data_IF_410668227151
#
_entry.id   IF_410668227151
#
_cell.length_a   1.000
_cell.length_b   1.000
_cell.length_c   1.000
_cell.angle_alpha   90.00
_cell.angle_beta   90.00
_cell.angle_gamma   90.00
#
_symmetry.space_group_name_H-M   'P 1'
#
loop_
_entity.id
_entity.type
_entity.pdbx_description
1 polymer ?
#
# COMPACT_ATOMS: atom_id res chain seq x y z
N UNK A 1 14.09 1.83 14.37
CA UNK A 1 13.16 1.96 13.45
C UNK A 1 12.68 0.68 12.92
N UNK A 2 11.13 -0.17 12.97
CA UNK A 2 10.94 -0.99 12.90
C UNK A 2 10.27 -1.00 11.56
N UNK A 3 10.96 -1.76 10.58
CA UNK A 3 9.74 -1.80 9.29
C UNK A 3 9.26 -2.83 9.14
N UNK A 4 7.65 -2.49 9.24
CA UNK A 4 6.76 -3.79 8.93
C UNK A 4 6.55 -4.40 7.51
N UNK A 5 6.56 -5.93 7.58
CA UNK A 5 6.65 -6.59 6.62
C UNK A 5 5.82 -5.94 5.71
N UNK A 6 5.72 -6.05 4.60
CA UNK A 6 4.49 -5.49 3.74
C UNK A 6 5.34 -6.44 2.29
N UNK A 7 3.67 -7.34 1.78
CA UNK A 7 3.65 -8.09 0.87
C UNK A 7 2.19 -7.39 0.06
N UNK A 8 2.75 -7.28 -1.00
CA UNK A 8 1.99 -6.87 -2.72
C UNK A 8 2.04 -7.83 -3.25
N UNK A 9 0.43 -8.34 -3.69
CA UNK A 9 0.48 -8.41 -4.70
C UNK A 9 -0.06 -8.32 -5.85
N UNK A 10 -0.38 -8.75 -6.78
CA UNK A 10 -1.11 -8.58 -8.47
C UNK A 10 -1.18 -9.03 -9.06
N UNK A 11 -2.68 -8.75 -9.60
CA UNK A 11 -3.38 -9.74 -11.09
C UNK A 11 -2.58 -8.72 -12.33
N UNK A 12 -2.87 -9.22 -13.34
CA UNK A 12 -3.38 -8.48 -14.48
C UNK A 12 -3.87 -9.46 -15.81
N UNK A 13 -5.60 -8.99 -15.71
CA UNK A 13 -5.69 -9.96 -16.74
C UNK A 13 -5.99 -9.41 -18.24
N UNK A 14 -5.55 -9.39 -19.20
CA UNK A 14 -6.39 -9.06 -20.88
C UNK A 14 -7.28 -9.48 -21.08
N UNK A 15 -8.25 -8.12 -21.28
CA UNK A 15 -9.58 -8.26 -21.35
C UNK A 15 -9.71 -8.96 -23.68
N UNK A 16 -9.85 -10.29 -23.54
CA UNK A 16 -9.60 -11.20 -24.89
C UNK A 16 -10.37 -10.23 -26.04
N UNK A 17 -9.50 -10.31 -26.91
CA UNK A 17 -9.48 -8.96 -28.58
C UNK A 17 -10.19 -7.57 -28.13
N UNK A 18 -9.70 -7.39 -27.17
CA UNK A 18 -9.48 -6.16 -27.03
C UNK A 18 -8.37 -5.51 -26.68
N UNK A 19 -8.00 -4.09 -26.68
CA UNK A 19 -6.87 -3.32 -26.17
C UNK A 19 -6.75 -3.11 -25.04
N UNK A 20 -7.53 -3.55 -23.91
CA UNK A 20 -8.07 -3.75 -22.37
C UNK A 20 -7.34 -4.38 -21.40
N UNK A 21 -6.61 -4.23 -20.64
CA UNK A 21 -6.73 -5.11 -19.68
C UNK A 21 -6.87 -4.74 -18.35
N UNK A 22 -7.31 -5.40 -17.04
CA UNK A 22 -7.58 -5.25 -16.06
C UNK A 22 -6.38 -5.64 -14.84
N UNK A 23 -6.33 -4.83 -14.25
CA UNK A 23 -6.02 -5.02 -12.88
C UNK A 23 -6.27 -5.05 -11.63
N UNK A 24 -5.24 -5.68 -10.48
CA UNK A 24 -6.00 -5.78 -9.20
C UNK A 24 -4.41 -6.17 -8.35
N UNK A 25 -3.95 -4.92 -7.27
CA UNK A 25 -3.31 -5.03 -6.33
C UNK A 25 -3.25 -5.04 -4.73
N UNK A 26 -2.95 -5.95 -4.60
CA UNK A 26 -3.41 -5.98 -2.68
C UNK A 26 -2.13 -5.58 -2.33
N UNK A 27 -1.86 -4.73 -1.43
CA UNK A 27 -0.77 -4.38 -0.21
C UNK A 27 -1.02 -4.57 0.87
N UNK A 28 -0.42 -5.46 1.69
CA UNK A 28 -0.66 -5.65 3.09
C UNK A 28 0.13 -5.49 4.15
N UNK A 29 0.09 -4.76 5.21
CA UNK A 29 1.13 -4.81 6.33
C UNK A 29 0.92 -5.56 7.35
N UNK A 30 2.00 -6.13 7.67
CA UNK A 30 1.98 -6.00 9.41
C UNK A 30 2.02 -5.54 10.12
N UNK A 31 1.08 -5.62 11.41
CA UNK A 31 1.18 -4.55 12.56
C UNK A 31 2.59 -4.55 13.45
N UNK A 32 3.49 -3.18 13.70
CA UNK A 32 4.57 -2.61 13.83
C UNK A 32 4.83 -4.16 15.36
N UNK A 33 6.02 -4.43 15.54
CA UNK A 33 6.35 -4.90 16.59
C UNK A 33 6.95 -4.37 17.57
N UNK A 34 6.14 -4.59 18.63
CA UNK A 34 7.30 -4.03 20.09
C UNK A 34 8.73 -4.80 20.17
N UNK A 35 9.77 -3.87 19.13
CA UNK A 35 11.21 -4.89 19.37
C UNK A 35 12.00 -3.31 20.54
N UNK A 36 11.59 -3.04 21.92
CA UNK A 36 11.91 -2.77 22.90
C UNK A 36 13.40 -3.83 23.36
N UNK A 37 14.41 -3.68 23.50
CA UNK A 37 15.40 -4.81 24.19
C UNK A 37 15.91 -3.97 25.40
N UNK A 38 14.98 -2.97 26.28
CA UNK A 38 15.09 -2.02 27.38
C UNK A 38 14.47 -2.73 28.15
N UNK A 39 13.95 -3.91 29.53
CA UNK A 39 13.28 -4.45 30.84
C UNK A 39 13.89 -3.74 31.78
N UNK A 40 13.34 -2.44 32.68
CA UNK A 40 13.55 -1.95 33.84
C UNK A 40 13.56 -3.30 34.78
N UNK A 41 14.70 -3.20 35.58
CA UNK A 41 13.77 -4.43 36.83
C UNK A 41 13.18 -3.82 37.58
N UNK A 42 12.10 -4.57 37.33
CA UNK A 42 11.18 -4.49 38.66
C UNK A 42 9.84 -3.71 37.43
N UNK A 43 9.88 -3.22 36.24
CA UNK A 43 8.16 -2.68 35.33
C UNK A 43 8.39 -4.18 34.26
N UNK A 44 7.09 -4.77 33.96
CA UNK A 44 6.90 -5.84 33.23
C UNK A 44 6.78 -4.76 32.09
N UNK A 45 6.68 -3.66 32.41
CA UNK A 45 7.18 -2.48 30.76
C UNK A 45 8.11 -2.74 29.95
N UNK A 46 8.18 -3.30 28.77
CA UNK A 46 8.90 -3.00 27.47
C UNK A 46 9.12 -1.39 26.74
N UNK A 47 10.08 -0.70 27.69
CA UNK A 47 10.42 0.64 27.00
C UNK A 47 11.59 0.83 26.14
N UNK A 48 11.67 1.66 25.12
CA UNK A 48 12.70 1.94 24.59
C UNK A 48 14.03 2.57 25.58
N UNK A 49 15.47 2.42 25.27
CA UNK A 49 16.58 3.26 26.06
C UNK A 49 16.00 5.21 26.73
N UNK A 50 15.13 5.61 25.53
CA UNK A 50 14.63 6.97 25.68
C UNK A 50 13.42 7.10 26.91
N UNK A 51 12.56 5.96 27.14
CA UNK A 51 11.54 6.17 27.54
C UNK A 51 10.59 6.78 26.40
N UNK A 52 10.39 6.49 25.45
CA UNK A 52 9.83 7.13 24.51
C UNK A 52 8.43 5.82 24.09
N UNK A 53 7.60 6.37 24.19
CA UNK A 53 6.06 5.54 23.60
C UNK A 53 6.28 4.86 22.76
N UNK A 54 6.64 3.53 22.35
CA UNK A 54 6.35 3.19 20.95
C UNK A 54 5.25 2.95 20.58
N UNK A 55 4.46 3.78 19.64
CA UNK A 55 3.61 4.50 19.24
C UNK A 55 3.48 2.92 18.08
N UNK A 56 2.45 2.16 18.65
CA UNK A 56 1.97 0.75 17.53
C UNK A 56 0.88 1.01 16.30
N UNK A 57 1.28 0.87 15.04
CA UNK A 57 0.21 1.16 14.24
C UNK A 57 -0.27 -0.50 13.80
N UNK A 58 -1.85 -0.55 13.50
CA UNK A 58 -2.08 -2.05 13.39
C UNK A 58 -1.75 -1.92 12.00
N UNK A 59 -1.57 -3.27 11.86
CA UNK A 59 -1.51 -3.89 10.36
C UNK A 59 -2.49 -3.36 9.27
N UNK A 60 -2.41 -3.03 8.30
CA UNK A 60 -3.28 -2.78 7.25
C UNK A 60 -3.53 -3.91 6.12
N UNK A 61 -4.67 -3.61 5.26
CA UNK A 61 -4.86 -4.16 3.60
C UNK A 61 -5.66 -3.44 2.80
N UNK A 62 -4.84 -2.51 1.93
CA UNK A 62 -5.70 -1.44 1.02
C UNK A 62 -5.17 -2.60 -0.62
N UNK A 63 -6.43 -2.30 -0.97
CA UNK A 63 -6.87 -2.96 -2.20
C UNK A 63 -7.07 -1.59 -3.59
N UNK A 64 -6.42 -1.57 -4.99
CA UNK A 64 -6.14 -0.89 -5.86
C UNK A 64 -6.85 -1.68 -6.72
N UNK A 65 -7.66 -1.00 -7.81
CA UNK A 65 -7.85 -1.91 -9.33
C UNK A 65 -7.71 -0.33 -10.41
N UNK A 66 -7.44 -1.32 -11.26
CA UNK A 66 -6.97 -0.69 -12.64
C UNK A 66 -8.07 -0.79 -13.58
N UNK A 67 -8.30 -0.64 -14.90
CA UNK A 67 -8.14 -0.45 -15.68
C UNK A 67 -7.23 0.05 -16.96
N UNK A 68 -6.24 -0.72 -17.74
CA UNK A 68 -5.24 -0.22 -19.10
C UNK A 68 -5.93 -0.53 -20.34
N UNK A 69 -5.76 0.75 -21.21
CA UNK A 69 -5.75 0.59 -22.53
C UNK A 69 -4.47 0.81 -22.96
N UNK A 70 -4.49 -0.38 -23.99
CA UNK A 70 -3.28 0.35 -24.84
C UNK A 70 -3.54 -0.06 -26.21
N UNK A 71 -2.92 0.80 -27.21
CA UNK A 71 -3.53 0.74 -28.84
C UNK A 71 -2.56 -0.64 -29.48
N UNK A 72 -3.22 -0.80 -30.41
CA UNK A 72 -2.23 -1.97 -31.00
C UNK A 72 -1.12 -1.80 -31.52
N UNK A 73 -1.26 -0.36 -31.99
CA UNK A 73 0.26 0.08 -32.87
C UNK A 73 1.13 0.69 -31.47
N UNK A 74 0.54 1.06 -30.20
CA UNK A 74 1.12 1.14 -28.68
C UNK A 74 1.92 2.36 -28.99
N UNK A 75 0.96 3.13 -29.77
CA UNK A 75 0.90 4.88 -29.46
C UNK A 75 0.64 5.79 -28.62
N UNK A 76 -0.76 4.84 -28.36
CA UNK A 76 -1.53 5.33 -27.20
C UNK A 76 -1.78 4.34 -25.91
N UNK A 77 -0.96 5.26 -24.80
CA UNK A 77 -1.67 4.35 -23.30
C UNK A 77 -2.80 5.15 -22.40
N UNK A 78 -3.45 4.71 -21.65
CA UNK A 78 -4.12 5.47 -20.66
C UNK A 78 -4.53 4.11 -19.91
N UNK A 79 -4.62 4.70 -18.12
CA UNK A 79 -4.55 3.85 -17.14
C UNK A 79 -5.56 4.39 -16.36
N UNK A 80 -6.56 3.99 -15.76
CA UNK A 80 -7.38 4.46 -14.73
C UNK A 80 -7.35 3.66 -13.71
N UNK A 81 -6.67 4.39 -12.59
CA UNK A 81 -6.63 3.76 -11.29
C UNK A 81 -7.55 4.15 -10.23
N UNK A 82 -8.41 3.30 -9.56
CA UNK A 82 -8.57 3.23 -8.00
C UNK A 82 -7.79 2.90 -6.88
N UNK A 83 -7.24 3.69 -6.44
CA UNK A 83 -6.05 3.16 -5.35
C UNK A 83 -7.16 2.97 -3.61
N UNK A 84 -7.07 2.44 -3.08
CA UNK A 84 -7.48 2.10 -1.65
C UNK A 84 -9.13 2.36 -1.89
N UNK A 85 -9.48 1.22 -2.69
CA UNK A 85 -10.93 1.19 -3.00
C UNK A 85 -11.75 1.38 -2.04
N UNK A 86 -11.89 0.34 -0.46
CA UNK A 86 -12.48 0.56 0.51
C UNK A 86 -12.40 1.63 1.50
N UNK A 87 -11.47 2.73 1.13
CA UNK A 87 -11.24 3.73 1.59
C UNK A 87 -10.65 3.77 3.85
N UNK A 88 -10.07 2.60 3.43
CA UNK A 88 -9.33 2.54 4.45
C UNK A 88 -8.84 3.18 5.19
N UNK A 89 -8.91 3.36 6.58
CA UNK A 89 -7.81 4.51 7.01
C UNK A 89 -6.41 4.06 7.60
N UNK A 90 -5.65 4.30 7.18
CA UNK A 90 -3.93 3.38 7.89
C UNK A 90 -2.99 4.10 7.69
N UNK A 91 -2.26 4.06 8.72
CA UNK A 91 -0.68 5.04 8.97
C UNK A 91 0.51 4.13 8.41
N UNK A 92 1.31 5.10 8.10
CA UNK A 92 2.36 4.65 8.11
C UNK A 92 3.13 4.13 9.40
N UNK A 93 4.53 3.70 9.28
CA UNK A 93 5.55 3.15 10.51
C UNK A 93 5.65 4.23 11.38
N UNK A 94 5.59 4.94 11.04
CA UNK A 94 6.10 6.59 11.82
C UNK A 94 4.63 7.97 12.01
N UNK A 95 3.40 6.83 11.64
CA UNK A 95 2.12 7.70 12.23
C UNK A 95 1.89 8.98 11.35
N UNK A 96 2.30 8.84 9.92
CA UNK A 96 1.47 9.61 8.88
C UNK A 96 0.55 9.07 7.90
N UNK A 97 -0.89 9.61 8.28
CA UNK A 97 -1.65 9.12 7.38
C UNK A 97 -1.26 9.19 5.98
N UNK A 98 -2.28 7.74 5.97
CA UNK A 98 -1.65 7.53 4.31
C UNK A 98 -3.21 7.74 3.34
N UNK A 99 -2.87 8.14 2.09
CA UNK A 99 -3.98 8.50 1.36
C UNK A 99 -5.07 7.53 1.13
N UNK A 100 -6.33 8.71 1.29
CA UNK A 100 -7.80 7.46 1.40
C UNK A 100 -7.94 7.13 -0.01
N UNK A 101 -8.85 6.71 -0.55
CA UNK A 101 -9.60 6.33 -2.07
C UNK A 101 -9.05 7.44 -2.71
N UNK A 102 -8.59 7.04 -3.89
CA UNK A 102 -7.90 8.15 -4.70
C UNK A 102 -8.21 7.34 -6.12
N UNK A 103 -8.62 8.32 -7.07
CA UNK A 103 -8.69 8.07 -8.07
C UNK A 103 -7.80 8.84 -9.07
N UNK A 104 -6.59 7.73 -9.85
CA UNK A 104 -5.50 8.35 -10.73
C UNK A 104 -5.76 7.54 -12.00
N UNK A 105 -5.28 8.89 -12.98
CA UNK A 105 -5.83 8.80 -14.79
C UNK A 105 -4.60 9.52 -15.13
N UNK A 106 -3.73 8.16 -15.70
CA UNK A 106 -2.67 9.03 -17.17
C UNK A 106 -3.12 8.92 -18.28
N UNK A 107 -2.69 9.89 -19.48
CA UNK A 107 -3.14 9.17 -20.83
C UNK A 107 -1.36 10.01 -21.16
N UNK A 108 -0.70 8.69 -22.32
CA UNK A 108 0.52 8.93 -23.13
C UNK A 108 0.67 8.75 -24.35
N UNK A 109 0.71 9.34 -25.19
CA UNK A 109 1.11 9.51 -26.63
C UNK A 109 2.09 9.48 -26.75
N UNK A 110 2.61 8.32 -27.96
CA UNK A 110 4.44 8.50 -28.57
C UNK A 110 3.80 8.25 -30.41
N UNK A 111 5.05 9.62 -30.67
CA UNK A 111 4.97 9.92 -32.20
C UNK A 111 6.37 9.03 -32.88
#
# INVERSE_FOLDING_TARGET
MVRPETLTAFINVPIIKTPFSVAWSGKFAGPTAKKGTHKYPGSEEVTTRLKEDLQQYPGYGVHSFAVNYQSNNKDIQASLVLDNAFNKVYYSTVGVPQEARNIKMSVSYRW
#
